data_IF_335570414282
#
_entry.id   IF_335570414282
#
_cell.length_a   1.000
_cell.length_b   1.000
_cell.length_c   1.000
_cell.angle_alpha   90.00
_cell.angle_beta   90.00
_cell.angle_gamma   90.00
#
_symmetry.space_group_name_H-M   'P 1'
#
loop_
_entity.id
_entity.type
_entity.pdbx_description
1 polymer ?
#
# COMPACT_ATOMS: atom_id res chain seq x y z
N UNK A 1 28.26 -7.08 6.29
CA UNK A 1 27.72 -6.22 6.41
C UNK A 1 27.25 -5.57 5.44
N UNK A 2 26.09 -5.35 4.88
CA UNK A 2 25.48 -4.50 4.10
C UNK A 2 25.25 -3.12 5.03
N UNK A 3 25.78 -2.23 4.60
CA UNK A 3 25.61 -0.45 5.23
C UNK A 3 23.88 -0.16 4.48
N UNK A 4 24.17 1.29 4.86
CA UNK A 4 22.67 1.49 4.64
C UNK A 4 22.47 1.77 3.38
N UNK A 5 23.72 2.21 2.84
CA UNK A 5 23.39 2.66 0.78
C UNK A 5 23.32 1.31 0.49
N UNK A 6 23.96 0.27 0.60
CA UNK A 6 23.63 -1.54 0.19
C UNK A 6 22.25 -1.65 0.39
N UNK A 7 21.58 -1.39 1.45
CA UNK A 7 20.07 -1.54 2.20
C UNK A 7 19.55 -0.99 0.84
N UNK A 8 19.65 0.10 0.44
CA UNK A 8 18.86 1.12 -0.58
C UNK A 8 18.87 0.90 -1.47
N UNK A 9 20.33 0.07 -2.31
CA UNK A 9 20.14 -0.56 -3.62
C UNK A 9 19.51 -1.32 -3.27
N UNK A 10 19.73 -2.31 -2.74
CA UNK A 10 18.15 -3.79 -2.93
C UNK A 10 17.27 -3.15 -2.66
N UNK A 11 16.50 -2.07 -1.90
CA UNK A 11 15.65 -1.73 -2.19
C UNK A 11 15.09 -1.31 -3.28
N UNK A 12 16.18 -0.31 -3.65
CA UNK A 12 15.70 -0.01 -5.47
C UNK A 12 15.79 -0.48 -5.94
N UNK A 13 16.53 -1.67 -6.43
CA UNK A 13 16.55 -2.63 -6.83
C UNK A 13 14.71 -3.43 -6.99
N UNK A 14 14.28 -3.18 -6.36
CA UNK A 14 13.04 -4.13 -6.22
C UNK A 14 11.56 -3.03 -6.85
N UNK A 15 11.06 -3.29 -8.08
CA UNK A 15 10.13 -2.98 -8.50
C UNK A 15 8.76 -2.24 -7.23
N UNK A 16 8.84 -2.57 -6.05
CA UNK A 16 8.13 -2.35 -5.11
C UNK A 16 8.82 -1.10 -4.42
N UNK A 17 10.43 -1.38 -4.24
CA UNK A 17 10.88 0.16 -3.98
C UNK A 17 10.84 1.21 -4.56
N UNK A 18 11.09 1.35 -5.89
CA UNK A 18 10.62 2.15 -7.07
C UNK A 18 9.86 2.88 -6.61
N UNK A 19 8.48 2.32 -6.83
CA UNK A 19 7.05 2.63 -6.56
C UNK A 19 6.79 3.08 -5.10
N UNK A 20 7.38 2.94 -4.09
CA UNK A 20 7.60 3.41 -2.65
C UNK A 20 7.87 4.66 -2.91
N UNK A 21 9.31 5.15 -3.33
CA UNK A 21 9.78 6.36 -3.79
C UNK A 21 9.39 7.53 -4.42
N UNK A 22 8.79 6.66 -5.79
CA UNK A 22 8.08 7.48 -6.68
C UNK A 22 6.45 8.08 -6.31
N UNK A 23 6.24 6.89 -5.34
CA UNK A 23 4.90 7.28 -4.16
C UNK A 23 5.14 8.95 -3.47
N UNK A 24 6.47 8.80 -2.91
CA UNK A 24 6.84 9.92 -1.75
C UNK A 24 7.42 11.42 -2.54
N UNK A 25 7.73 11.12 -4.02
CA UNK A 25 8.09 12.11 -4.90
C UNK A 25 6.57 12.66 -5.19
N UNK A 26 5.61 11.60 -5.45
CA UNK A 26 4.07 12.41 -6.22
C UNK A 26 3.78 13.19 -4.65
N UNK A 27 3.65 12.74 -3.69
CA UNK A 27 2.93 13.31 -2.80
C UNK A 27 3.53 14.32 -1.84
N UNK A 28 4.57 14.51 -1.58
CA UNK A 28 5.76 15.60 -1.33
C UNK A 28 5.20 16.87 -2.46
N UNK A 29 5.30 16.53 -3.49
CA UNK A 29 5.29 17.72 -4.61
C UNK A 29 3.79 18.29 -4.52
N UNK A 30 2.60 17.26 -4.52
CA UNK A 30 1.31 17.85 -3.80
C UNK A 30 1.11 18.11 -2.61
N UNK A 31 1.87 18.28 -1.70
CA UNK A 31 2.17 19.34 -0.37
C UNK A 31 2.59 20.12 -0.43
N UNK A 32 4.02 20.22 -1.52
CA UNK A 32 4.48 21.81 -2.13
C UNK A 32 4.00 22.52 -2.68
N UNK A 33 2.64 21.89 -3.52
CA UNK A 33 2.35 22.91 -4.76
C UNK A 33 1.01 23.30 -4.06
N UNK A 34 0.41 22.68 -2.80
CA UNK A 34 -0.74 23.50 -1.44
C UNK A 34 0.01 24.45 -0.95
N UNK A 35 0.98 23.99 -0.84
CA UNK A 35 1.71 25.38 0.62
C UNK A 35 2.03 26.15 -1.02
N UNK A 36 2.91 26.32 -1.46
CA UNK A 36 3.54 27.28 -1.90
C UNK A 36 2.54 28.33 -3.50
N UNK A 37 0.91 27.41 -3.61
CA UNK A 37 -0.06 28.08 -5.22
C UNK A 37 -0.10 29.59 -4.84
N UNK A 38 0.05 29.80 -3.52
CA UNK A 38 -1.08 31.63 -2.90
C UNK A 38 0.86 32.25 -3.27
N UNK A 39 1.67 31.91 -3.01
CA UNK A 39 2.90 33.13 -2.54
C UNK A 39 3.64 32.96 -4.16
N UNK A 40 3.59 31.47 -4.63
CA UNK A 40 4.93 31.00 -5.67
C UNK A 40 4.37 30.35 -6.68
N UNK A 41 3.56 31.00 -7.94
CA UNK A 41 2.77 30.51 -8.64
C UNK A 41 3.42 29.56 -9.26
N UNK A 42 4.89 30.09 -10.08
CA UNK A 42 5.47 29.18 -10.87
C UNK A 42 6.09 27.97 -9.69
N UNK A 43 6.26 27.71 -9.13
CA UNK A 43 6.92 26.85 -8.43
C UNK A 43 5.65 25.68 -7.91
N UNK A 44 5.02 26.56 -7.99
CA UNK A 44 3.22 25.84 -7.94
C UNK A 44 3.19 24.77 -9.00
N UNK A 45 3.55 25.57 -9.97
CA UNK A 45 3.41 24.96 -11.26
C UNK A 45 4.65 23.72 -11.43
N UNK A 46 5.68 23.99 -10.89
CA UNK A 46 7.00 22.57 -10.62
C UNK A 46 6.61 22.30 -10.15
N UNK A 47 5.84 22.22 -8.93
CA UNK A 47 5.83 20.84 -8.49
C UNK A 47 4.18 20.58 -8.83
N UNK A 48 3.53 20.56 -9.45
CA UNK A 48 2.57 20.34 -9.82
C UNK A 48 2.73 19.34 -11.36
N UNK A 49 3.81 19.59 -11.85
CA UNK A 49 4.69 18.68 -12.78
C UNK A 49 4.81 17.37 -12.63
N UNK A 50 5.76 17.90 -11.26
CA UNK A 50 6.34 16.70 -10.29
C UNK A 50 5.19 15.41 -9.97
N UNK A 51 4.56 16.13 -9.46
CA UNK A 51 2.77 15.58 -8.89
C UNK A 51 2.95 14.45 -10.02
N UNK A 52 2.46 15.38 -11.10
CA UNK A 52 1.74 14.27 -12.55
C UNK A 52 2.75 13.33 -12.84
N UNK A 53 3.83 13.59 -13.10
CA UNK A 53 4.83 13.05 -13.92
C UNK A 53 5.04 11.62 -12.73
N UNK A 54 5.20 11.76 -11.57
CA UNK A 54 5.26 10.82 -10.98
C UNK A 54 4.34 9.74 -10.43
N UNK A 55 3.36 10.17 -10.77
CA UNK A 55 1.78 9.58 -11.04
C UNK A 55 2.16 8.66 -11.93
N UNK A 56 2.08 9.21 -13.42
CA UNK A 56 2.01 8.30 -14.11
C UNK A 56 3.26 7.45 -14.13
N UNK A 57 4.74 7.15 -14.09
CA UNK A 57 5.71 6.67 -14.21
C UNK A 57 5.60 5.82 -12.89
N UNK A 58 4.98 5.51 -11.69
CA UNK A 58 4.34 4.84 -11.05
C UNK A 58 3.35 3.81 -11.56
N UNK A 59 2.14 4.09 -12.38
CA UNK A 59 0.95 3.32 -13.41
C UNK A 59 2.18 2.43 -13.94
N UNK A 60 3.07 2.97 -14.67
CA UNK A 60 4.01 2.40 -15.34
C UNK A 60 5.00 1.56 -14.62
N UNK A 61 5.51 1.76 -13.51
CA UNK A 61 6.23 0.57 -12.88
C UNK A 61 5.48 -0.62 -12.22
N UNK A 62 4.24 -0.41 -12.04
CA UNK A 62 3.34 -1.16 -11.42
C UNK A 62 2.67 -2.13 -12.68
N UNK A 63 3.37 -2.40 -13.51
CA UNK A 63 2.57 -3.02 -14.84
C UNK A 63 3.29 -4.37 -14.63
N UNK A 64 2.14 -5.37 -14.64
CA UNK A 64 1.80 -6.65 -14.25
C UNK A 64 1.53 -7.46 -13.11
N UNK A 65 1.59 -6.20 -12.23
CA UNK A 65 1.10 -6.65 -10.83
C UNK A 65 0.07 -7.51 -10.32
N UNK A 66 -0.85 -7.20 -11.19
CA UNK A 66 -2.32 -7.87 -11.09
C UNK A 66 -1.80 -9.32 -11.23
N UNK A 67 -0.95 -9.73 -11.84
CA UNK A 67 -0.81 -10.84 -11.62
C UNK A 67 0.24 -12.04 -10.48
N UNK A 68 0.07 -10.75 -9.13
CA UNK A 68 0.80 -11.08 -8.05
C UNK A 68 -0.43 -11.84 -7.34
N UNK A 69 -1.48 -11.03 -7.20
CA UNK A 69 -2.88 -11.34 -6.85
C UNK A 69 -3.47 -13.06 -7.21
N UNK A 70 -3.49 -12.78 -8.48
CA UNK A 70 -4.00 -14.23 -9.49
C UNK A 70 -2.96 -15.46 -8.57
N UNK A 71 -1.76 -15.11 -8.89
CA UNK A 71 -0.79 -16.00 -8.51
C UNK A 71 -1.05 -16.59 -6.89
N UNK A 72 -1.15 -15.91 -6.17
CA UNK A 72 -1.96 -16.05 -4.32
C UNK A 72 -3.07 -16.92 -4.71
N UNK A 73 -3.88 -16.31 -5.60
CA UNK A 73 -5.02 -17.22 -5.65
C UNK A 73 -5.15 -18.41 -5.53
N UNK A 74 -4.08 -18.88 -6.26
CA UNK A 74 -3.95 -20.40 -7.58
C UNK A 74 -3.42 -20.89 -6.48
N UNK A 75 -2.16 -20.49 -5.56
CA UNK A 75 -1.58 -21.03 -4.86
C UNK A 75 -1.64 -21.44 -3.81
N UNK A 76 -1.78 -20.36 -2.96
CA UNK A 76 -2.50 -20.87 -1.48
C UNK A 76 -3.56 -19.54 -0.90
N UNK A 77 -4.56 -19.62 -1.39
CA UNK A 77 -5.62 -18.75 -0.41
C UNK A 77 -5.91 -18.65 0.97
N UNK A 78 -5.53 -19.94 1.49
CA UNK A 78 -5.16 -19.58 2.98
C UNK A 78 -5.74 -21.12 3.62
N UNK A 79 -5.51 -20.99 5.09
CA UNK A 79 -5.63 -22.40 5.54
C UNK A 79 -7.12 -22.86 6.41
N UNK A 80 -7.65 -21.71 6.36
CA UNK A 80 -9.14 -21.72 6.90
C UNK A 80 -10.20 -21.25 5.56
N UNK A 81 -11.61 -21.78 5.84
CA UNK A 81 -12.51 -20.96 4.85
C UNK A 81 -12.42 -19.76 4.72
N UNK A 82 -12.68 -18.63 6.18
CA UNK A 82 -12.76 -17.49 5.92
C UNK A 82 -11.47 -17.08 5.70
N UNK A 83 -10.25 -17.68 5.79
CA UNK A 83 -8.98 -16.78 5.14
C UNK A 83 -9.01 -17.15 3.24
N UNK A 84 -9.75 -18.11 2.93
CA UNK A 84 -9.82 -18.31 1.68
C UNK A 84 -10.50 -17.11 0.97
N UNK A 85 -11.78 -17.04 1.95
CA UNK A 85 -12.86 -16.09 1.24
C UNK A 85 -12.29 -14.50 1.74
N UNK A 86 -11.73 -14.25 2.56
CA UNK A 86 -10.85 -12.93 2.53
C UNK A 86 -9.70 -12.82 1.57
N UNK A 87 -8.84 -13.82 1.49
CA UNK A 87 -7.68 -13.63 -0.11
C UNK A 87 -8.56 -14.20 -0.83
N UNK A 88 -9.53 -14.22 -1.61
CA UNK A 88 -10.35 -14.37 -2.89
C UNK A 88 -10.73 -12.41 -3.09
N UNK A 89 -11.55 -12.22 -2.04
CA UNK A 89 -11.82 -10.43 -1.76
C UNK A 89 -10.73 -9.76 -1.73
N UNK A 90 -9.87 -9.83 -1.00
CA UNK A 90 -8.54 -8.95 -1.10
C UNK A 90 -8.18 -8.65 -2.49
N UNK A 91 -7.24 -9.86 -2.72
CA UNK A 91 -6.31 -10.28 -3.69
C UNK A 91 -7.30 -10.06 -5.40
N UNK A 92 -8.67 -10.54 -5.41
CA UNK A 92 -9.58 -10.70 -6.47
C UNK A 92 -9.33 -8.48 -6.83
N UNK A 93 -9.74 -8.25 -5.36
CA UNK A 93 -9.96 -6.35 -5.85
C UNK A 93 -8.71 -6.10 -6.23
N UNK A 94 -7.43 -6.37 -5.70
CA UNK A 94 -6.15 -5.56 -6.11
C UNK A 94 -5.91 -6.49 -7.63
N UNK A 95 -6.62 -7.40 -7.85
CA UNK A 95 -6.52 -7.66 -9.39
C UNK A 95 -6.73 -6.45 -10.40
N UNK A 96 -8.25 -6.51 -9.95
CA UNK A 96 -9.27 -5.44 -10.61
C UNK A 96 -8.09 -3.90 -10.61
N UNK A 97 -8.23 -3.71 -8.78
CA UNK A 97 -7.21 -2.56 -9.46
C UNK A 97 -6.19 -2.38 -10.59
N UNK A 98 -5.12 -3.28 -10.28
CA UNK A 98 -3.71 -2.74 -11.39
C UNK A 98 -4.49 -3.39 -12.68
N UNK A 99 -5.00 -4.11 -13.26
CA UNK A 99 -5.85 -4.61 -14.37
C UNK A 99 -6.17 -3.50 -15.08
N UNK A 100 -7.14 -2.40 -14.48
CA UNK A 100 -8.09 -1.52 -14.88
C UNK A 100 -7.10 -0.52 -14.85
N UNK A 101 -6.12 0.10 -13.60
CA UNK A 101 -5.14 1.20 -13.48
C UNK A 101 -4.46 1.04 -14.62
N UNK A 102 -4.02 -0.19 -15.17
CA UNK A 102 -2.86 -0.04 -16.65
C UNK A 102 -3.79 0.52 -17.46
N UNK A 103 -5.19 0.36 -18.13
CA UNK A 103 -5.95 0.63 -18.74
C UNK A 103 -6.30 2.42 -18.64
N UNK A 104 -6.63 3.13 -17.86
CA UNK A 104 -6.10 4.16 -16.86
C UNK A 104 -4.77 5.07 -17.57
N UNK A 105 -3.53 3.99 -17.24
CA UNK A 105 -2.51 5.06 -17.67
C UNK A 105 -2.22 4.70 -18.87
N UNK A 106 -2.74 3.86 -19.41
CA UNK A 106 -2.57 3.73 -21.59
C UNK A 106 -3.62 5.23 -21.87
N UNK A 107 -4.50 4.95 -21.29
CA UNK A 107 -5.62 6.28 -22.00
C UNK A 107 -5.15 7.59 -21.55
N UNK A 108 -4.50 8.14 -20.26
CA UNK A 108 -3.71 8.86 -19.74
C UNK A 108 -2.53 9.04 -20.59
N UNK A 109 -1.63 8.44 -21.31
CA UNK A 109 -0.53 8.90 -22.03
C UNK A 109 -0.91 8.57 -23.41
N UNK A 110 -2.28 8.46 -23.90
CA UNK A 110 -3.25 8.65 -25.60
C UNK A 110 -2.58 7.30 -26.43
N UNK A 111 -2.52 6.30 -25.79
CA UNK A 111 -2.60 4.96 -26.23
C UNK A 111 -3.94 4.33 -26.48
N UNK A 112 -5.26 4.70 -25.57
CA UNK A 112 -6.12 4.41 -25.71
C UNK A 112 -6.74 5.64 -25.50
N UNK A 113 -8.62 5.27 -25.98
CA UNK A 113 -9.53 6.73 -25.75
C UNK A 113 -9.13 7.52 -24.64
N UNK A 114 -9.28 8.77 -24.39
CA UNK A 114 -8.77 9.84 -23.42
C UNK A 114 -10.60 9.24 -22.66
N UNK A 115 -11.66 8.93 -22.84
CA UNK A 115 -12.92 9.00 -22.74
C UNK A 115 -13.08 7.39 -21.43
N UNK A 116 -12.09 6.87 -21.59
CA UNK A 116 -12.31 5.51 -21.12
C UNK A 116 -11.32 6.03 -19.78
N UNK A 117 -10.69 6.87 -19.48
CA UNK A 117 -9.68 7.22 -18.58
C UNK A 117 -11.17 7.08 -16.98
N UNK A 118 -11.95 7.91 -17.40
CA UNK A 118 -12.77 8.36 -15.93
C UNK A 118 -13.30 7.02 -15.84
N UNK A 119 -14.06 6.48 -16.25
CA UNK A 119 -14.58 4.71 -16.47
C UNK A 119 -13.61 3.54 -15.71
N UNK A 120 -12.44 3.92 -16.15
CA UNK A 120 -11.58 2.93 -15.72
C UNK A 120 -10.96 3.56 -14.39
N UNK A 121 -10.55 4.67 -13.73
CA UNK A 121 -10.21 4.98 -12.93
C UNK A 121 -11.07 5.03 -11.33
N UNK A 122 -12.56 4.82 -12.07
CA UNK A 122 -13.80 4.50 -10.63
C UNK A 122 -13.59 3.06 -10.47
N UNK A 123 -13.18 1.98 -11.60
CA UNK A 123 -13.60 0.60 -11.98
C UNK A 123 -12.25 0.34 -10.99
N UNK A 124 -10.76 0.87 -11.23
CA UNK A 124 -9.63 0.62 -10.81
C UNK A 124 -10.00 0.76 -9.52
N UNK A 125 -10.31 2.49 -8.47
CA UNK A 125 -10.70 2.71 -7.30
C UNK A 125 -11.39 1.73 -6.40
N UNK A 126 -12.44 1.05 -7.00
CA UNK A 126 -13.37 0.12 -6.48
C UNK A 126 -12.64 -0.49 -6.33
N UNK A 127 -12.44 -1.92 -7.14
CA UNK A 127 -11.67 -2.81 -7.18
C UNK A 127 -10.62 -2.59 -5.86
N UNK A 128 -9.69 -1.74 -5.94
CA UNK A 128 -8.39 -1.36 -4.78
C UNK A 128 -9.14 -1.20 -3.63
N UNK A 129 -10.58 -0.56 -3.11
CA UNK A 129 -11.17 -0.10 -1.91
C UNK A 129 -11.62 -1.26 -1.25
N UNK A 130 -12.64 -2.06 -2.25
CA UNK A 130 -12.71 -3.81 -1.65
C UNK A 130 -11.72 -4.56 -1.20
N UNK A 131 -9.99 -4.45 -2.33
CA UNK A 131 -9.13 -5.02 -1.61
C UNK A 131 -8.61 -4.37 -0.32
N UNK A 132 -8.67 -3.18 -0.09
CA UNK A 132 -8.46 -2.41 1.25
C UNK A 132 -9.26 -3.08 2.59
N UNK A 133 -10.56 -3.21 2.40
CA UNK A 133 -11.37 -3.59 3.35
C UNK A 133 -10.73 -4.61 3.59
N UNK A 134 -10.80 -5.82 3.05
CA UNK A 134 -10.65 -7.21 3.16
C UNK A 134 -9.31 -7.96 3.31
N UNK A 135 -8.31 -6.80 3.31
CA UNK A 135 -6.97 -6.55 3.66
C UNK A 135 -6.71 -6.27 5.27
N UNK A 136 -7.23 -5.14 5.11
CA UNK A 136 -7.64 -4.26 6.51
C UNK A 136 -8.13 -5.37 7.65
N UNK A 137 -9.15 -6.45 7.37
CA UNK A 137 -10.04 -7.18 8.32
C UNK A 137 -9.41 -8.17 8.41
N UNK A 138 -8.69 -9.37 7.23
CA UNK A 138 -7.52 -10.33 7.62
C UNK A 138 -6.34 -9.74 8.85
N UNK A 139 -5.80 -8.50 8.28
CA UNK A 139 -4.48 -8.09 9.62
C UNK A 139 -5.00 -7.96 10.71
N UNK A 140 -6.12 -7.60 11.07
CA UNK A 140 -6.94 -7.48 12.28
C UNK A 140 -6.96 -8.73 13.12
N UNK A 141 -7.73 -9.78 12.57
CA UNK A 141 -7.25 -11.49 12.66
C UNK A 141 -6.42 -11.55 12.90
N UNK A 142 -5.19 -11.84 12.05
CA UNK A 142 -4.04 -12.09 12.47
C UNK A 142 -3.03 -11.72 13.53
N UNK A 143 -3.03 -10.37 13.72
CA UNK A 143 -2.96 -9.20 14.81
C UNK A 143 -3.50 -9.84 16.28
N UNK A 144 -4.92 -10.06 16.70
CA UNK A 144 -5.32 -10.71 17.75
C UNK A 144 -5.07 -11.91 18.03
N UNK A 145 -4.61 -13.12 16.63
CA UNK A 145 -4.12 -13.94 16.86
C UNK A 145 -2.77 -14.64 17.56
N UNK A 146 -2.10 -13.13 16.84
CA UNK A 146 -0.60 -13.36 17.41
C UNK A 146 -0.44 -12.81 18.81
N UNK A 147 -1.61 -11.71 19.18
CA UNK A 147 -1.52 -11.70 21.06
C UNK A 147 -2.12 -12.64 21.60
N UNK A 148 -3.17 -13.21 20.85
CA UNK A 148 -3.50 -14.60 21.55
C UNK A 148 -2.09 -15.80 21.96
N UNK A 149 -1.06 -15.80 20.88
CA UNK A 149 -0.29 -16.60 21.20
C UNK A 149 0.92 -16.06 21.78
N UNK A 150 0.95 -14.64 22.20
CA UNK A 150 2.16 -14.10 22.98
C UNK A 150 1.77 -14.28 24.05
N UNK A 151 -0.06 -14.21 24.70
CA UNK A 151 -0.15 -14.38 25.86
C UNK A 151 -0.02 -15.87 26.79
N UNK A 152 -0.44 -17.47 25.53
CA UNK A 152 0.04 -18.40 25.61
C UNK A 152 1.43 -18.56 25.94
N UNK A 153 2.11 -18.10 25.46
CA UNK A 153 3.35 -18.28 26.10
C UNK A 153 3.88 -17.69 27.31
N UNK A 154 3.51 -16.17 27.59
CA UNK A 154 3.82 -15.74 28.81
C UNK A 154 3.31 -16.56 29.85
N UNK A 155 1.91 -17.23 30.04
CA UNK A 155 1.07 -18.00 30.46
C UNK A 155 1.93 -19.09 30.63
N UNK A 156 2.69 -20.15 30.22
CA UNK A 156 3.50 -20.85 30.23
C UNK A 156 4.83 -20.77 30.79
N UNK A 157 4.93 -19.72 30.78
CA UNK A 157 6.52 -19.45 31.19
C UNK A 157 6.34 -19.04 32.67
N UNK A 158 5.29 -18.66 33.42
CA UNK A 158 4.74 -18.69 34.92
C UNK A 158 5.32 -19.76 35.54
N UNK A 159 5.32 -20.64 34.31
CA UNK A 159 5.26 -22.42 35.13
C UNK A 159 6.84 -22.78 35.03
N UNK A 160 7.89 -22.31 34.40
CA UNK A 160 9.49 -22.82 33.92
C UNK A 160 10.19 -21.68 33.13
N UNK A 161 11.76 -22.06 32.96
CA UNK A 161 12.03 -20.50 32.37
C UNK A 161 11.88 -20.39 31.10
N UNK A 162 11.72 -19.66 30.05
CA UNK A 162 11.55 -18.95 28.98
C UNK A 162 12.10 -19.46 27.90
N UNK A 163 11.95 -20.73 27.53
CA UNK A 163 13.00 -21.15 26.65
C UNK A 163 13.39 -20.07 25.70
N UNK A 164 14.98 -20.16 24.99
CA UNK A 164 15.11 -19.49 23.55
C UNK A 164 14.41 -19.48 22.33
N UNK A 165 13.92 -20.67 22.29
CA UNK A 165 12.65 -20.84 20.99
C UNK A 165 11.17 -20.22 21.40
N UNK A 166 11.03 -19.76 22.51
CA UNK A 166 10.01 -18.85 23.07
C UNK A 166 10.33 -17.54 22.88
N UNK A 167 11.39 -17.05 23.43
CA UNK A 167 12.27 -15.42 22.67
C UNK A 167 12.13 -15.61 21.67
N UNK A 168 12.56 -16.49 20.89
CA UNK A 168 12.72 -15.96 19.11
C UNK A 168 11.12 -16.23 18.55
N UNK A 169 10.04 -17.11 19.10
CA UNK A 169 8.64 -16.83 18.71
C UNK A 169 8.14 -15.55 18.90
N UNK A 170 8.30 -15.39 20.19
CA UNK A 170 7.91 -13.91 20.77
C UNK A 170 8.73 -12.10 19.95
N UNK A 171 9.64 -12.65 19.42
CA UNK A 171 10.75 -11.81 18.65
C UNK A 171 9.69 -11.63 17.04
N UNK A 172 9.67 -13.08 16.63
CA UNK A 172 8.79 -12.88 15.17
C UNK A 172 7.43 -12.18 15.55
N UNK A 173 6.75 -12.57 16.55
CA UNK A 173 5.27 -12.27 16.71
C UNK A 173 5.06 -10.81 16.80
N UNK A 174 6.29 -10.05 17.70
CA UNK A 174 6.59 -9.05 17.62
C UNK A 174 6.39 -8.14 16.47
N UNK A 175 7.77 -8.51 15.59
CA UNK A 175 8.23 -7.83 13.98
C UNK A 175 6.62 -8.33 13.24
N UNK A 176 5.78 -9.69 13.33
CA UNK A 176 4.89 -9.12 12.68
C UNK A 176 3.74 -8.50 12.88
N UNK A 177 3.73 -8.88 14.16
CA UNK A 177 2.45 -7.01 14.64
C UNK A 177 2.74 -5.96 14.15
N UNK A 178 4.00 -5.74 13.91
CA UNK A 178 4.30 -3.78 13.66
C UNK A 178 4.44 -3.84 12.05
N UNK A 179 4.82 -5.00 11.41
CA UNK A 179 4.28 -5.23 10.20
C UNK A 179 3.47 -5.21 9.52
N UNK A 180 1.90 -5.94 10.29
CA UNK A 180 0.75 -5.64 9.58
C UNK A 180 -0.09 -4.34 10.15
N UNK A 181 0.82 -3.38 11.53
CA UNK A 181 0.27 -2.23 11.63
C UNK A 181 0.05 -1.14 10.59
N UNK A 182 1.66 -1.77 10.07
CA UNK A 182 1.69 -0.92 8.74
C UNK A 182 1.23 -1.01 7.74
N UNK A 183 0.69 -2.18 7.51
CA UNK A 183 -0.47 -2.60 6.23
C UNK A 183 -1.20 -2.02 7.00
N UNK A 184 -2.10 -1.91 7.99
CA UNK A 184 -3.04 -1.14 8.09
C UNK A 184 -2.94 0.41 7.90
N UNK A 185 -2.43 0.80 8.45
CA UNK A 185 -2.09 2.05 8.21
C UNK A 185 -1.85 2.46 6.51
N UNK A 186 -1.23 1.93 6.10
CA UNK A 186 -1.15 2.04 4.77
C UNK A 186 -2.61 1.86 3.79
N UNK A 187 -2.99 0.83 4.10
CA UNK A 187 -4.45 0.53 3.50
C UNK A 187 -5.38 1.34 3.80
N UNK A 188 -5.62 1.83 4.89
CA UNK A 188 -6.51 2.86 5.48
C UNK A 188 -5.95 4.43 4.87
N UNK A 189 -5.05 4.59 4.83
CA UNK A 189 -4.73 6.10 4.15
C UNK A 189 -4.65 5.86 2.56
N UNK A 190 -4.29 4.56 1.95
CA UNK A 190 -4.84 4.51 0.66
C UNK A 190 -6.56 4.19 0.22
N UNK A 191 -7.49 3.89 1.41
CA UNK A 191 -8.86 3.81 1.02
C UNK A 191 -9.23 5.16 1.38
N UNK A 192 -8.73 6.00 1.86
CA UNK A 192 -8.73 7.44 1.58
C UNK A 192 -8.81 7.97 0.19
N UNK A 193 -7.87 7.53 -0.29
CA UNK A 193 -7.43 8.12 -1.78
C UNK A 193 -8.18 7.92 -2.65
N UNK A 194 -8.51 6.11 -2.74
CA UNK A 194 -9.94 5.28 -3.35
C UNK A 194 -10.77 6.02 -3.82
N UNK A 195 -11.67 6.44 -1.98
CA UNK A 195 -12.34 7.30 -1.84
C UNK A 195 -12.99 7.99 -2.56
N UNK A 196 -11.79 9.17 -2.16
CA UNK A 196 -11.95 10.35 -3.36
C UNK A 196 -11.64 10.26 -4.67
N UNK A 197 -11.50 9.33 -5.55
CA UNK A 197 -12.23 8.94 -7.10
C UNK A 197 -13.29 8.36 -6.90
N UNK A 198 -14.34 8.09 -6.26
CA UNK A 198 -15.11 6.85 -6.01
C UNK A 198 -16.06 7.56 -6.09
N UNK A 199 -16.07 8.75 -4.72
CA UNK A 199 -17.11 9.68 -4.05
C UNK A 199 -16.52 10.83 -3.92
N UNK A 200 -16.07 11.59 -4.97
CA UNK A 200 -15.56 12.64 -4.51
C UNK A 200 -16.46 13.81 -3.09
N UNK A 201 -15.42 14.04 -2.30
CA UNK A 201 -15.46 14.83 -1.30
C UNK A 201 -15.00 16.23 -0.63
N UNK A 202 -15.07 16.83 0.18
CA UNK A 202 -14.28 17.93 0.53
C UNK A 202 -13.42 17.45 1.24
N UNK A 203 -13.71 16.62 1.80
CA UNK A 203 -12.60 15.84 3.08
C UNK A 203 -11.63 15.15 1.96
N UNK A 204 -12.31 14.06 1.50
CA UNK A 204 -11.20 13.50 0.74
C UNK A 204 -10.33 13.61 -0.48
N UNK A 205 -11.32 14.87 -1.30
CA UNK A 205 -10.54 15.66 -2.16
C UNK A 205 -9.54 16.52 -2.02
N UNK A 206 -9.83 16.76 -0.23
CA UNK A 206 -8.67 18.11 -0.15
C UNK A 206 -7.07 17.72 -0.45
N UNK A 207 -6.40 18.25 -0.89
CA UNK A 207 -4.78 18.04 -1.09
C UNK A 207 -3.80 17.88 -0.67
N UNK A 208 -4.02 18.52 1.18
CA UNK A 208 -3.60 17.82 2.52
C UNK A 208 -4.23 16.51 2.93
N UNK A 209 -4.92 16.61 2.58
CA UNK A 209 -5.65 14.74 3.04
C UNK A 209 -5.34 13.84 2.25
N UNK A 210 -5.40 14.33 0.77
CA UNK A 210 -4.24 13.37 -0.14
C UNK A 210 -2.83 13.28 -0.22
N UNK A 211 -2.21 14.30 0.07
CA UNK A 211 -0.89 14.15 0.58
C UNK A 211 -0.39 13.45 1.45
N UNK A 212 -1.20 13.58 3.20
CA UNK A 212 -0.47 12.83 4.19
C UNK A 212 -1.15 11.96 3.79
N UNK A 213 -2.06 11.45 3.24
CA UNK A 213 -2.66 10.05 2.83
C UNK A 213 -1.83 9.19 2.13
N UNK A 214 -1.35 9.43 1.37
CA UNK A 214 -0.28 9.20 0.02
C UNK A 214 1.25 9.06 1.10
N UNK A 215 1.70 10.06 1.31
CA UNK A 215 3.08 9.73 2.48
C UNK A 215 2.81 8.20 3.13
N UNK A 216 1.73 8.28 4.05
CA UNK A 216 1.72 7.33 5.09
C UNK A 216 1.68 5.66 4.55
N UNK A 217 1.09 5.86 3.58
CA UNK A 217 0.99 4.27 2.74
C UNK A 217 2.25 4.41 1.75
N UNK A 218 2.98 5.35 1.37
CA UNK A 218 4.53 5.34 1.21
C UNK A 218 5.58 5.02 2.09
N UNK A 219 5.37 5.50 3.21
CA UNK A 219 6.40 5.38 4.16
C UNK A 219 6.35 4.15 5.24
N UNK A 220 4.93 3.94 5.47
CA UNK A 220 4.60 2.41 5.77
C UNK A 220 4.73 1.39 4.58
N UNK A 221 5.34 1.72 3.73
CA UNK A 221 6.04 0.29 2.20
C UNK A 221 6.95 0.67 2.65
N UNK A 222 7.74 1.37 2.62
CA UNK A 222 9.46 1.91 2.57
C UNK A 222 9.91 0.79 4.20
N UNK A 223 8.82 0.99 4.75
CA UNK A 223 9.33 -0.08 6.47
C UNK A 223 9.29 -1.44 6.08
N UNK A 224 7.80 -2.02 5.98
CA UNK A 224 8.36 -3.11 5.15
C UNK A 224 8.55 -3.58 4.47
N UNK A 225 9.43 -2.83 3.21
CA UNK A 225 10.07 -3.57 2.42
C UNK A 225 11.43 -3.48 2.60
N UNK A 226 11.75 -2.90 3.52
CA UNK A 226 13.61 -2.28 4.29
C UNK A 226 14.13 -3.87 4.48
N UNK A 227 15.10 -3.83 3.41
CA UNK A 227 16.29 -4.95 3.73
C UNK A 227 16.32 -4.66 5.48
N UNK A 228 16.18 -5.83 6.04
CA UNK A 228 16.47 -6.59 7.29
C UNK A 228 17.90 -6.69 7.28
#
# INVERSE_FOLDING_TARGET
MNDTVDKLVIFLAKRDGIDKLVKTFQYVSKLVHWHVEKTHPDYAARAKQWEVASGLSRKAFRSGRFLAGFNTLRRSPGPTPVFRLLAMLSNGGEMVYFFFDHLLWLSRVGVLDARLAKRMSFISAFGESVGYVFFVISDFILIRDGINAERQIAGSSSTGEVSEDDRERLGRIRVDRVMRLMAVAANLADLIIAVAEIEPNPFCCHAVTLGISGLVSAWAGWYRNWPL
#
